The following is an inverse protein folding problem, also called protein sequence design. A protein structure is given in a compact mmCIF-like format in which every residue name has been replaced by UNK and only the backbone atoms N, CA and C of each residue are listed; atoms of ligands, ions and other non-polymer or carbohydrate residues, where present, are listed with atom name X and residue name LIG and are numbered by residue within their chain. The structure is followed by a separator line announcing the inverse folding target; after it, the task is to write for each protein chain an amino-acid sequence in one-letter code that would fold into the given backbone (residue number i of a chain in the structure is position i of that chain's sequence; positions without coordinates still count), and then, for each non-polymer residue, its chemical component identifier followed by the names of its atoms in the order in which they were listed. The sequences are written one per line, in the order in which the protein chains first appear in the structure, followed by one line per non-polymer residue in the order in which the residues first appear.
data_IF_590630528060
#
_entry.id   IF_590630528060
#
_cell.length_a   1.000
_cell.length_b   1.000
_cell.length_c   1.000
_cell.angle_alpha   90.00
_cell.angle_beta   90.00
_cell.angle_gamma   90.00
#
_symmetry.space_group_name_H-M   'P 1'
#
loop_
_entity.id
_entity.type
_entity.pdbx_description
1 polymer ?
#
# COMPACT_ATOMS: atom_id res chain seq x y z
N UNK A 1 -50.26 1.60 -19.54
CA UNK A 1 -50.51 0.62 -18.84
C UNK A 1 -50.46 -1.04 -18.91
N UNK A 2 -49.53 -1.66 -19.75
CA UNK A 2 -48.61 -1.26 -21.17
C UNK A 2 -47.93 -2.59 -21.47
N UNK A 3 -48.51 -3.38 -22.65
CA UNK A 3 -48.28 -4.49 -23.45
C UNK A 3 -46.62 -4.78 -23.43
N UNK A 4 -46.09 -3.81 -23.65
CA UNK A 4 -44.67 -3.80 -23.54
C UNK A 4 -43.92 -4.35 -22.30
N UNK A 5 -44.14 -3.98 -21.25
CA UNK A 5 -43.50 -4.70 -19.99
C UNK A 5 -43.71 -6.08 -20.07
N UNK A 6 -44.69 -7.02 -20.48
CA UNK A 6 -44.60 -8.22 -20.30
C UNK A 6 -43.02 -9.26 -21.22
N UNK A 7 -43.31 -8.04 -22.75
CA UNK A 7 -42.40 -8.49 -23.71
C UNK A 7 -41.25 -8.52 -23.27
N UNK A 8 -40.87 -7.97 -22.70
CA UNK A 8 -39.62 -7.31 -22.30
C UNK A 8 -39.10 -8.65 -20.84
N UNK A 9 -39.97 -8.78 -20.01
CA UNK A 9 -40.11 -9.99 -19.06
C UNK A 9 -39.79 -11.34 -19.62
N UNK A 10 -40.41 -11.34 -20.48
CA UNK A 10 -40.30 -12.76 -21.28
C UNK A 10 -38.76 -12.71 -21.93
N UNK A 11 -38.37 -11.73 -22.60
CA UNK A 11 -36.94 -12.00 -23.26
C UNK A 11 -35.89 -11.81 -22.48
N UNK A 12 -36.17 -11.11 -20.91
CA UNK A 12 -35.52 -11.29 -20.02
C UNK A 12 -35.06 -12.75 -19.47
N UNK A 13 -36.64 -13.57 -18.95
CA UNK A 13 -36.55 -14.92 -18.43
C UNK A 13 -35.60 -15.55 -19.52
N UNK A 14 -35.94 -15.82 -21.13
CA UNK A 14 -34.81 -16.32 -22.23
C UNK A 14 -33.86 -16.17 -22.19
N UNK A 15 -33.20 -14.85 -21.90
CA UNK A 15 -31.51 -14.64 -21.78
C UNK A 15 -30.93 -15.51 -20.50
N UNK A 16 -31.69 -15.17 -19.52
CA UNK A 16 -31.03 -15.38 -17.99
C UNK A 16 -30.96 -17.77 -18.48
N UNK A 17 -32.21 -17.98 -19.06
CA UNK A 17 -32.21 -19.17 -19.18
C UNK A 17 -31.17 -19.67 -20.07
N UNK A 18 -30.76 -18.65 -21.16
CA UNK A 18 -29.62 -19.25 -21.89
C UNK A 18 -28.10 -18.71 -21.90
N UNK A 19 -28.19 -18.41 -20.73
CA UNK A 19 -26.63 -18.09 -19.84
C UNK A 19 -26.46 -19.12 -18.64
N UNK A 20 -27.39 -19.98 -18.89
CA UNK A 20 -27.53 -20.85 -17.23
C UNK A 20 -27.23 -22.41 -18.76
N UNK A 21 -27.32 -21.98 -19.68
CA UNK A 21 -27.12 -23.44 -20.16
C UNK A 21 -25.72 -23.37 -20.63
N UNK A 22 -25.34 -22.07 -21.14
CA UNK A 22 -24.16 -21.83 -22.03
C UNK A 22 -22.64 -22.24 -20.43
N UNK A 23 -23.33 -22.00 -19.12
CA UNK A 23 -22.50 -22.59 -18.21
C UNK A 23 -22.43 -24.05 -17.97
N UNK A 24 -23.23 -24.61 -17.94
CA UNK A 24 -23.54 -26.03 -17.78
C UNK A 24 -22.35 -26.84 -18.84
N UNK A 25 -22.11 -26.49 -19.73
CA UNK A 25 -21.42 -26.78 -20.97
C UNK A 25 -19.68 -26.68 -21.03
N UNK A 26 -19.48 -25.54 -20.07
CA UNK A 26 -18.05 -24.78 -20.11
C UNK A 26 -17.13 -25.51 -19.73
N UNK A 27 -17.32 -26.69 -18.71
CA UNK A 27 -16.45 -27.47 -17.80
C UNK A 27 -16.29 -29.22 -18.58
N UNK A 28 -15.82 -28.91 -19.74
CA UNK A 28 -15.77 -30.72 -20.09
C UNK A 28 -13.80 -30.45 -20.61
N UNK A 29 -13.14 -29.90 -20.10
CA UNK A 29 -11.03 -30.64 -20.75
C UNK A 29 -11.40 -31.45 -19.27
N UNK A 30 -11.36 -32.71 -19.84
CA UNK A 30 -10.80 -33.60 -19.78
C UNK A 30 -9.01 -34.09 -20.32
N UNK A 31 -8.41 -33.80 -18.92
CA UNK A 31 -7.45 -33.88 -19.25
C UNK A 31 -6.79 -35.24 -19.54
N UNK A 32 -6.22 -35.60 -20.91
CA UNK A 32 -5.85 -36.62 -21.32
C UNK A 32 -4.97 -37.35 -20.69
N UNK A 33 -4.30 -37.42 -19.50
CA UNK A 33 -3.13 -38.05 -19.02
C UNK A 33 -3.55 -39.03 -17.77
N UNK A 34 -4.67 -38.94 -17.69
CA UNK A 34 -5.46 -39.39 -16.34
C UNK A 34 -5.26 -40.89 -16.88
N UNK A 35 -5.49 -41.57 -17.44
CA UNK A 35 -5.55 -42.86 -17.99
C UNK A 35 -3.92 -44.08 -17.90
N UNK A 36 -3.40 -43.28 -18.46
CA UNK A 36 -1.89 -43.37 -18.46
C UNK A 36 -1.14 -44.17 -17.16
N UNK A 37 -1.51 -43.07 -16.21
CA UNK A 37 -0.79 -42.95 -15.04
C UNK A 37 -1.74 -44.29 -13.95
N UNK A 38 -3.37 -44.03 -14.02
CA UNK A 38 -3.61 -45.60 -13.35
C UNK A 38 -2.80 -47.08 -13.65
N UNK A 39 -2.49 -47.04 -15.56
CA UNK A 39 -2.15 -48.08 -15.77
C UNK A 39 -0.66 -48.18 -15.58
N UNK A 40 0.10 -47.31 -15.27
CA UNK A 40 1.48 -47.51 -14.71
C UNK A 40 1.72 -47.55 -13.79
N UNK A 41 0.97 -47.41 -12.38
CA UNK A 41 0.83 -47.39 -11.20
C UNK A 41 0.08 -49.07 -10.94
N UNK A 42 -0.11 -49.52 -11.54
CA UNK A 42 -0.41 -51.36 -11.90
C UNK A 42 0.55 -51.70 -12.07
N UNK A 43 1.50 -51.65 -13.17
CA UNK A 43 2.39 -52.35 -13.70
C UNK A 43 3.19 -52.62 -13.14
N UNK A 44 3.73 -51.72 -12.09
CA UNK A 44 4.95 -51.27 -11.39
C UNK A 44 4.84 -52.68 -9.98
N UNK A 45 3.59 -53.21 -9.72
CA UNK A 45 3.49 -53.91 -8.72
C UNK A 45 3.88 -55.45 -8.64
N UNK A 46 4.57 -56.18 -8.15
CA UNK A 46 4.79 -57.73 -8.05
C UNK A 46 3.38 -58.29 -7.06
N UNK A 47 2.83 -59.56 -8.50
CA UNK A 47 1.63 -60.38 -8.17
C UNK A 47 1.30 -60.34 -6.54
N UNK A 48 2.29 -60.47 -5.43
CA UNK A 48 2.29 -61.09 -4.48
C UNK A 48 3.32 -60.81 -3.49
N UNK A 49 3.25 -59.13 -3.96
CA UNK A 49 4.12 -58.34 -2.30
C UNK A 49 3.75 -58.89 -1.36
N UNK A 50 3.05 -58.84 -0.54
CA UNK A 50 2.39 -59.15 0.32
C UNK A 50 2.08 -60.27 1.73
N UNK A 51 1.60 -61.36 0.71
CA UNK A 51 1.61 -62.70 1.31
C UNK A 51 2.00 -63.75 0.75
N UNK A 52 2.88 -63.82 -0.18
CA UNK A 52 3.20 -64.84 -1.21
C UNK A 52 2.09 -65.50 -1.56
N UNK A 53 2.81 -66.58 -2.16
CA UNK A 53 1.99 -68.00 -2.35
C UNK A 53 1.03 -68.30 -1.85
N UNK A 54 0.08 -69.03 -1.57
CA UNK A 54 -0.88 -70.00 -0.50
C UNK A 54 -0.68 -70.91 0.21
N UNK A 55 -0.05 -71.85 -0.71
CA UNK A 55 1.10 -72.86 -0.71
C UNK A 55 2.21 -72.76 -1.76
N UNK A 56 3.15 -72.86 -0.60
CA UNK A 56 4.45 -73.27 -1.32
C UNK A 56 4.83 -74.11 -1.33
N UNK A 57 4.89 -75.02 -2.36
CA UNK A 57 5.62 -76.20 -3.35
C UNK A 57 6.85 -76.60 -3.15
N UNK A 58 7.22 -77.53 -2.17
CA UNK A 58 8.65 -77.72 -1.98
C UNK A 58 9.53 -78.38 -2.95
N UNK A 59 10.40 -77.94 -3.48
CA UNK A 59 11.24 -78.44 -4.48
C UNK A 59 11.74 -79.93 -4.42
N UNK A 60 11.66 -80.78 -5.14
CA UNK A 60 12.20 -82.01 -5.00
C UNK A 60 13.65 -81.71 -4.87
N UNK A 61 14.57 -82.88 -4.01
CA UNK A 61 15.23 -82.68 -3.81
C UNK A 61 16.97 -82.88 -4.42
N UNK A 62 16.34 -83.17 -5.90
CA UNK A 62 17.20 -83.04 -7.48
C UNK A 62 17.39 -81.90 -8.00
N UNK A 63 16.34 -80.96 -7.31
CA UNK A 63 16.29 -79.47 -7.73
C UNK A 63 16.99 -78.68 -6.81
N UNK A 64 18.00 -78.58 -5.99
CA UNK A 64 18.20 -78.37 -5.43
C UNK A 64 19.27 -77.17 -5.87
N UNK A 65 19.74 -76.08 -5.11
CA UNK A 65 20.92 -75.25 -6.00
C UNK A 65 22.29 -75.50 -6.26
N UNK A 66 22.34 -75.43 -7.40
CA UNK A 66 24.04 -75.48 -8.16
C UNK A 66 24.69 -74.49 -7.95
N UNK A 67 26.21 -74.60 -7.78
CA UNK A 67 26.65 -73.41 -7.96
C UNK A 67 26.86 -72.58 -8.86
N UNK A 68 26.46 -72.61 -10.35
CA UNK A 68 26.31 -71.48 -11.44
C UNK A 68 24.94 -71.15 -11.49
N UNK A 69 24.21 -72.16 -10.87
CA UNK A 69 22.42 -71.46 -10.78
C UNK A 69 22.42 -69.81 -11.33
N UNK A 70 22.51 -69.18 -10.06
CA UNK A 70 21.90 -67.33 -10.02
C UNK A 70 22.92 -67.13 -10.49
N UNK A 71 23.86 -66.98 -11.19
CA UNK A 71 25.12 -66.22 -11.79
C UNK A 71 24.54 -66.22 -13.29
N UNK A 72 24.52 -64.75 -13.63
CA UNK A 72 23.95 -64.30 -14.80
C UNK A 72 25.10 -65.06 -15.67
N UNK A 73 24.91 -65.56 -16.96
CA UNK A 73 26.09 -66.09 -17.78
C UNK A 73 25.89 -65.08 -18.73
N UNK A 74 27.07 -64.46 -19.00
CA UNK A 74 27.94 -62.94 -19.52
C UNK A 74 27.49 -63.20 -20.90
N UNK A 75 26.93 -62.38 -21.56
CA UNK A 75 25.99 -62.30 -22.89
C UNK A 75 27.27 -62.49 -23.97
N UNK A 76 27.98 -63.32 -24.26
CA UNK A 76 29.07 -63.40 -25.87
C UNK A 76 28.01 -63.10 -26.69
N UNK A 77 28.28 -61.72 -26.87
CA UNK A 77 27.27 -61.64 -28.41
C UNK A 77 28.18 -60.11 -28.67
N UNK A 78 28.63 -59.93 -29.78
CA UNK A 78 29.50 -58.68 -30.55
C UNK A 78 28.52 -57.41 -29.99
N UNK A 79 29.04 -56.44 -29.13
CA UNK A 79 28.72 -55.11 -29.38
C UNK A 79 28.53 -54.54 -30.55
N UNK A 80 27.56 -54.77 -31.27
CA UNK A 80 27.50 -54.18 -32.68
C UNK A 80 26.55 -52.54 -32.67
N UNK A 81 26.89 -51.98 -31.16
CA UNK A 81 26.66 -50.53 -31.40
C UNK A 81 27.63 -49.71 -32.11
N UNK A 82 28.73 -50.00 -32.55
CA UNK A 82 29.16 -48.69 -33.34
C UNK A 82 29.92 -48.48 -34.88
N UNK A 83 29.16 -47.05 -35.23
CA UNK A 83 29.22 -47.09 -36.27
C UNK A 83 28.47 -46.77 -37.76
N UNK A 84 26.95 -46.20 -37.44
CA UNK A 84 26.39 -45.80 -38.03
C UNK A 84 26.33 -43.82 -37.64
N UNK A 85 27.17 -43.74 -36.95
CA UNK A 85 27.15 -42.02 -36.70
C UNK A 85 28.53 -41.78 -37.87
N UNK A 86 28.53 -41.37 -39.22
CA UNK A 86 29.21 -40.52 -39.91
C UNK A 86 30.02 -39.44 -39.00
N UNK A 87 30.62 -39.17 -38.49
CA UNK A 87 31.11 -37.89 -38.10
C UNK A 87 30.71 -36.98 -39.63
N UNK A 88 30.08 -35.93 -38.77
CA UNK A 88 29.95 -34.59 -40.29
C UNK A 88 30.77 -34.24 -39.71
N UNK A 89 31.80 -33.88 -41.16
CA UNK A 89 33.02 -32.73 -40.91
C UNK A 89 33.06 -31.72 -39.99
N UNK A 90 33.41 -31.93 -38.86
CA UNK A 90 33.63 -30.76 -37.80
C UNK A 90 33.54 -29.15 -38.85
N UNK A 91 32.54 -28.89 -38.84
CA UNK A 91 32.53 -26.96 -39.29
C UNK A 91 33.98 -26.73 -38.94
N UNK A 92 34.87 -25.93 -39.48
CA UNK A 92 35.57 -25.73 -39.05
C UNK A 92 35.10 -23.89 -38.75
N UNK A 93 34.68 -23.95 -36.58
CA UNK A 93 34.54 -22.63 -36.64
C UNK A 93 35.83 -21.68 -37.00
N UNK A 94 35.86 -21.11 -38.02
CA UNK A 94 36.51 -19.75 -38.13
C UNK A 94 35.80 -19.11 -37.05
N UNK A 95 36.73 -18.66 -36.53
CA UNK A 95 36.46 -17.47 -35.04
C UNK A 95 36.18 -16.15 -35.59
N UNK A 96 35.02 -15.66 -36.44
CA UNK A 96 34.50 -14.71 -36.91
C UNK A 96 33.26 -14.63 -36.41
N UNK A 97 33.15 -14.37 -34.77
CA UNK A 97 31.75 -14.23 -34.42
C UNK A 97 31.75 -12.69 -33.49
N UNK A 98 32.88 -12.28 -34.12
CA UNK A 98 32.63 -10.79 -33.59
C UNK A 98 33.33 -9.82 -35.13
N UNK A 99 32.60 -9.78 -35.67
CA UNK A 99 32.89 -8.83 -36.40
C UNK A 99 31.39 -8.49 -37.57
N UNK A 100 30.46 -8.01 -36.78
CA UNK A 100 29.30 -7.77 -37.46
C UNK A 100 27.78 -8.21 -37.31
N UNK A 101 27.97 -8.20 -36.18
CA UNK A 101 26.81 -7.99 -35.42
C UNK A 101 26.41 -7.10 -35.34
N UNK A 102 25.74 -6.12 -36.27
CA UNK A 102 25.45 -4.98 -36.31
C UNK A 102 24.81 -4.10 -34.95
N UNK A 103 25.20 -3.29 -34.70
CA UNK A 103 25.52 -2.40 -33.72
C UNK A 103 24.01 -2.22 -32.82
N UNK A 104 22.77 -2.79 -33.74
CA UNK A 104 21.11 -2.11 -33.14
C UNK A 104 20.33 -3.15 -33.43
N UNK A 105 20.62 -4.28 -33.09
CA UNK A 105 19.16 -5.66 -33.43
C UNK A 105 19.16 -5.45 -32.15
N UNK A 106 17.41 -5.16 -32.00
CA UNK A 106 16.20 -5.54 -30.93
C UNK A 106 16.41 -6.17 -30.08
N UNK A 107 16.68 -7.58 -30.74
CA UNK A 107 16.81 -8.87 -30.04
C UNK A 107 18.10 -8.91 -29.16
N UNK A 108 19.15 -8.02 -29.83
CA UNK A 108 20.60 -8.28 -28.41
C UNK A 108 20.29 -7.33 -27.17
N UNK A 109 19.47 -6.10 -27.85
CA UNK A 109 19.25 -4.88 -26.93
C UNK A 109 18.32 -5.65 -25.69
N UNK A 110 16.88 -6.44 -26.47
CA UNK A 110 15.90 -6.78 -25.38
C UNK A 110 16.39 -8.06 -24.82
N UNK A 111 17.63 -8.64 -25.10
CA UNK A 111 18.20 -9.76 -24.24
C UNK A 111 19.14 -9.21 -23.11
N UNK A 112 20.01 -8.01 -23.25
CA UNK A 112 20.60 -7.00 -22.21
C UNK A 112 19.78 -6.46 -21.65
N UNK A 113 18.44 -5.74 -21.82
CA UNK A 113 17.29 -5.03 -21.65
C UNK A 113 17.60 -6.11 -20.14
N UNK A 114 16.70 -7.74 -20.69
CA UNK A 114 16.23 -8.73 -19.58
C UNK A 114 17.64 -9.43 -18.75
N UNK A 115 18.11 -9.01 -18.99
CA UNK A 115 19.72 -9.93 -18.18
C UNK A 115 20.07 -9.24 -17.53
N UNK A 116 20.04 -7.74 -17.67
CA UNK A 116 20.57 -6.41 -16.81
C UNK A 116 19.19 -6.23 -15.54
N UNK A 117 18.00 -6.42 -16.28
CA UNK A 117 16.69 -5.75 -14.73
C UNK A 117 17.08 -6.38 -13.70
N UNK A 118 17.48 -5.47 -12.88
CA UNK A 118 17.51 -6.00 -11.02
C UNK A 118 16.06 -6.86 -11.12
N UNK A 119 15.83 -8.27 -10.71
CA UNK A 119 14.95 -8.75 -10.41
C UNK A 119 14.03 -7.74 -8.96
N UNK A 120 12.44 -8.04 -9.42
CA UNK A 120 11.63 -7.28 -8.05
C UNK A 120 11.92 -8.40 -7.42
N UNK A 121 12.20 -7.81 -6.11
CA UNK A 121 12.06 -8.39 -4.62
C UNK A 121 10.69 -8.60 -4.28
N UNK A 122 10.37 -10.49 -4.21
CA UNK A 122 9.09 -10.54 -3.86
C UNK A 122 8.56 -9.72 -2.86
N UNK A 123 7.33 -9.97 -2.11
CA UNK A 123 6.73 -9.05 -1.26
C UNK A 123 6.93 -9.62 0.11
N UNK A 124 7.08 -9.30 1.32
CA UNK A 124 7.56 -10.05 2.60
C UNK A 124 6.24 -10.90 2.76
N UNK A 125 6.26 -12.26 3.11
CA UNK A 125 4.48 -12.42 3.04
C UNK A 125 5.04 -14.09 3.87
N UNK A 126 4.15 -14.14 5.26
CA UNK A 126 4.14 -15.17 6.00
C UNK A 126 3.55 -16.80 5.60
N UNK A 127 3.84 -17.30 5.58
CA UNK A 127 3.04 -18.60 5.08
C UNK A 127 3.25 -19.70 6.68
N UNK A 128 1.62 -19.74 7.03
CA UNK A 128 0.79 -20.85 7.90
C UNK A 128 0.95 -22.32 7.83
N UNK A 129 -0.08 -22.31 6.74
CA UNK A 129 -0.19 -23.41 6.37
C UNK A 129 0.52 -23.99 5.43
N UNK A 130 0.51 -25.50 5.72
CA UNK A 130 1.16 -26.52 4.63
C UNK A 130 0.29 -26.87 3.11
N UNK A 131 -0.37 -26.22 2.96
CA UNK A 131 -1.46 -26.06 1.84
C UNK A 131 -0.99 -24.48 1.09
N UNK A 132 -0.18 -23.72 1.97
CA UNK A 132 0.70 -22.07 1.15
C UNK A 132 -0.12 -21.33 1.20
N UNK A 133 -1.00 -21.22 2.43
CA UNK A 133 -2.00 -19.87 2.27
C UNK A 133 -1.04 -18.78 2.78
N UNK A 134 -0.69 -17.66 1.94
CA UNK A 134 0.10 -16.41 2.10
C UNK A 134 -0.64 -15.46 2.50
N UNK A 135 0.36 -14.91 3.69
CA UNK A 135 -0.09 -13.55 3.93
C UNK A 135 0.45 -12.33 4.48
N UNK A 136 0.36 -11.59 4.35
CA UNK A 136 1.23 -10.22 3.93
C UNK A 136 1.90 -9.97 5.37
N UNK A 137 3.34 -9.85 5.39
CA UNK A 137 3.75 -9.94 6.71
C UNK A 137 3.50 -8.28 7.25
N UNK A 138 3.13 -7.46 6.60
CA UNK A 138 3.41 -5.92 6.78
C UNK A 138 1.59 -5.83 7.88
N UNK A 139 0.87 -6.83 8.07
CA UNK A 139 -0.54 -5.95 8.29
C UNK A 139 -0.40 -7.71 9.75
N UNK A 140 0.49 -8.01 9.44
CA UNK A 140 0.97 -9.41 10.81
C UNK A 140 1.05 -8.76 12.06
N UNK A 141 1.54 -7.29 12.46
CA UNK A 141 2.04 -6.73 13.31
C UNK A 141 3.37 -7.42 13.42
N UNK A 142 3.92 -8.29 12.33
CA UNK A 142 5.54 -8.85 13.12
C UNK A 142 6.85 -7.94 12.61
N UNK A 143 5.80 -6.39 11.60
CA UNK A 143 7.06 -5.66 10.97
C UNK A 143 6.47 -4.22 11.29
N UNK A 144 7.57 -3.62 12.08
CA UNK A 144 6.79 -2.40 12.29
C UNK A 144 7.09 -0.92 11.27
N UNK A 145 5.81 -0.74 11.89
CA UNK A 145 5.21 -0.21 10.02
C UNK A 145 5.47 1.19 10.59
N UNK A 146 4.98 1.89 11.52
CA UNK A 146 4.83 3.64 12.26
C UNK A 146 5.92 3.60 12.57
N UNK A 147 7.08 3.16 13.34
CA UNK A 147 8.27 3.44 14.50
C UNK A 147 8.67 4.29 13.30
N UNK A 148 9.10 4.15 12.24
CA UNK A 148 9.96 4.90 10.82
C UNK A 148 9.17 6.39 10.20
N UNK A 149 8.21 6.24 10.86
CA UNK A 149 7.30 7.40 10.03
C UNK A 149 7.88 9.13 9.84
N UNK A 150 8.05 9.23 9.11
CA UNK A 150 8.88 10.33 8.59
C UNK A 150 8.32 11.98 9.46
N UNK A 151 6.86 11.81 9.75
CA UNK A 151 6.02 12.93 10.83
C UNK A 151 6.23 12.45 12.09
N UNK A 152 6.48 11.12 12.36
CA UNK A 152 6.55 10.53 13.80
C UNK A 152 7.16 12.53 14.52
N UNK A 153 6.73 12.34 15.63
CA UNK A 153 6.56 13.97 16.92
C UNK A 153 6.47 14.96 15.78
N UNK A 154 6.18 15.23 14.92
CA UNK A 154 5.70 16.46 14.31
C UNK A 154 4.34 16.51 14.53
N UNK A 155 4.18 18.18 14.63
CA UNK A 155 2.71 18.17 14.98
C UNK A 155 1.94 18.17 13.33
N UNK A 156 1.14 17.88 13.26
CA UNK A 156 0.13 17.73 11.86
C UNK A 156 -0.39 18.68 11.32
N UNK A 157 -0.49 19.08 9.99
CA UNK A 157 -1.07 20.54 9.66
C UNK A 157 -2.14 20.89 9.78
N UNK A 158 -3.03 20.04 10.21
CA UNK A 158 -4.32 20.14 10.54
C UNK A 158 -4.28 20.69 11.68
N UNK A 159 -3.50 20.78 12.96
CA UNK A 159 -3.61 20.90 14.07
C UNK A 159 -2.95 22.82 14.07
N UNK A 160 -2.25 22.48 13.23
CA UNK A 160 -1.34 23.71 12.47
C UNK A 160 -2.36 25.05 12.79
N UNK A 161 -3.12 24.72 11.49
CA UNK A 161 -4.20 25.97 10.88
C UNK A 161 -5.43 25.82 11.80
N UNK A 162 -6.11 24.33 13.07
CA UNK A 162 -6.75 25.31 13.67
C UNK A 162 -6.33 25.61 14.59
N UNK A 163 -5.30 25.80 15.23
CA UNK A 163 -4.17 26.87 16.00
C UNK A 163 -4.28 28.69 15.61
N UNK A 164 -3.77 28.71 14.06
CA UNK A 164 -3.79 30.11 13.21
C UNK A 164 -5.23 30.64 12.96
N UNK A 165 -5.99 29.72 12.99
CA UNK A 165 -7.56 30.02 12.68
C UNK A 165 -8.08 30.72 14.38
N UNK A 166 -7.81 29.88 15.22
CA UNK A 166 -7.82 30.62 16.62
C UNK A 166 -7.52 31.60 17.13
N UNK A 167 -6.13 31.75 16.60
CA UNK A 167 -5.47 33.32 17.23
C UNK A 167 -6.04 34.40 16.18
N UNK A 168 -6.35 34.05 14.77
CA UNK A 168 -6.97 34.97 13.75
C UNK A 168 -8.26 35.80 14.95
N UNK A 169 -9.27 34.44 14.68
CA UNK A 169 -10.24 34.85 15.38
C UNK A 169 -10.51 35.37 16.63
N UNK A 170 -9.36 34.89 17.64
CA UNK A 170 -8.86 35.99 19.00
C UNK A 170 -9.08 37.48 18.76
N UNK A 171 -7.41 37.90 17.44
CA UNK A 171 -7.00 39.01 17.18
C UNK A 171 -8.75 39.56 16.93
N UNK A 172 -8.82 39.20 16.19
CA UNK A 172 -10.45 40.41 14.81
C UNK A 172 -11.28 40.43 16.44
N UNK A 173 -11.92 39.70 17.42
CA UNK A 173 -12.31 39.81 18.35
C UNK A 173 -12.14 40.84 19.28
N UNK A 174 -10.53 40.63 19.78
CA UNK A 174 -9.99 41.95 20.32
C UNK A 174 -9.82 42.97 19.68
N UNK A 175 -10.13 43.27 18.44
CA UNK A 175 -9.86 44.33 17.52
C UNK A 175 -11.18 44.77 17.75
N UNK A 176 -12.41 44.14 17.12
CA UNK A 176 -13.36 44.61 17.93
C UNK A 176 -13.81 45.06 18.41
N UNK A 177 -13.67 44.86 20.30
CA UNK A 177 -14.00 44.92 21.07
C UNK A 177 -13.21 46.61 21.32
N UNK A 178 -12.13 46.74 20.73
CA UNK A 178 -11.10 47.63 20.87
C UNK A 178 -11.78 49.11 19.95
N UNK A 179 -12.26 48.71 19.00
CA UNK A 179 -12.77 49.69 18.17
C UNK A 179 -14.69 50.00 18.74
N UNK A 180 -15.12 49.31 19.29
CA UNK A 180 -16.44 49.67 20.42
C UNK A 180 -16.03 50.45 21.51
N UNK A 181 -14.70 50.38 21.72
CA UNK A 181 -14.15 50.96 23.14
C UNK A 181 -13.93 52.53 22.65
N UNK A 182 -13.09 52.28 21.39
CA UNK A 182 -12.99 53.94 21.12
C UNK A 182 -13.80 54.66 20.31
N UNK A 183 -14.74 53.91 20.30
CA UNK A 183 -16.63 54.58 19.47
C UNK A 183 -16.80 54.77 20.62
N UNK A 184 -16.86 54.22 21.85
CA UNK A 184 -17.88 54.72 22.99
C UNK A 184 -17.07 55.82 23.75
N UNK A 185 -15.55 55.75 23.53
CA UNK A 185 -14.73 56.91 24.10
C UNK A 185 -15.13 58.13 23.98
N UNK A 186 -14.96 59.08 24.83
CA UNK A 186 -15.67 60.40 24.44
C UNK A 186 -14.01 61.06 23.67
N UNK A 187 -14.16 61.98 23.09
CA UNK A 187 -13.16 62.93 22.12
C UNK A 187 -12.32 62.96 22.82
N UNK A 188 -11.35 62.80 22.44
CA UNK A 188 -9.64 63.45 23.23
C UNK A 188 -9.59 64.37 22.89
N UNK A 189 -9.72 65.48 23.20
CA UNK A 189 -9.00 67.07 22.54
C UNK A 189 -6.89 66.64 22.76
N UNK A 190 -7.56 67.39 21.52
CA UNK A 190 -5.73 67.41 21.38
C UNK A 190 -4.83 68.16 22.56
N UNK A 191 -3.43 68.00 22.71
CA UNK A 191 -3.06 68.59 23.93
C UNK A 191 -3.00 70.24 23.93
N UNK A 192 -2.77 70.58 22.25
CA UNK A 192 -2.69 72.28 22.97
C UNK A 192 -4.46 73.00 23.10
N UNK A 193 -5.65 72.24 22.60
CA UNK A 193 -6.64 72.38 23.32
C UNK A 193 -7.30 72.23 24.58
N UNK A 194 -6.45 71.35 25.11
CA UNK A 194 -6.47 70.77 26.58
C UNK A 194 -5.74 71.63 27.24
N UNK A 195 -4.62 72.15 26.60
CA UNK A 195 -3.90 72.83 27.46
C UNK A 195 -4.71 74.66 27.53
N UNK A 196 -5.23 75.09 26.87
CA UNK A 196 -6.20 76.05 26.50
C UNK A 196 -7.00 76.23 27.32
N UNK A 197 -7.98 75.42 27.12
CA UNK A 197 -9.04 74.79 28.95
C UNK A 197 -8.71 75.06 29.88
N UNK A 198 -7.54 73.89 30.19
CA UNK A 198 -7.04 74.27 31.82
C UNK A 198 -6.30 75.51 32.16
N UNK A 199 -5.63 76.72 31.21
CA UNK A 199 -5.28 77.73 31.54
C UNK A 199 -6.51 78.53 32.04
N UNK A 200 -7.63 78.54 30.82
CA UNK A 200 -8.85 79.14 31.56
C UNK A 200 -9.61 78.75 32.41
N UNK A 201 -9.19 77.39 32.79
CA UNK A 201 -10.13 77.29 33.95
C UNK A 201 -9.36 77.79 35.19
N UNK A 202 -8.11 77.78 35.18
CA UNK A 202 -7.05 77.83 36.54
C UNK A 202 -7.23 79.63 36.76
N UNK A 203 -7.44 80.48 35.54
CA UNK A 203 -7.45 81.83 35.46
C UNK A 203 -8.85 82.21 35.96
N UNK A 204 -10.32 81.48 35.71
CA UNK A 204 -11.03 81.63 36.48
C UNK A 204 -11.25 81.13 37.46
N UNK A 205 -11.14 80.62 38.27
CA UNK A 205 -11.18 80.02 39.80
C UNK A 205 -9.94 81.13 40.64
N UNK A 206 -8.84 81.42 40.03
CA UNK A 206 -8.05 82.74 40.55
C UNK A 206 -8.79 83.69 41.06
N UNK A 207 -9.47 84.12 39.64
CA UNK A 207 -10.24 85.51 39.83
C UNK A 207 -11.79 85.23 40.64
N UNK A 208 -12.13 84.21 40.94
CA UNK A 208 -13.48 83.64 41.52
C UNK A 208 -12.85 83.55 43.35
N UNK A 209 -11.39 83.19 43.34
CA UNK A 209 -11.35 83.18 44.87
C UNK A 209 -11.15 84.68 44.98
N UNK A 210 -9.98 85.25 44.34
CA UNK A 210 -9.85 86.59 44.62
C UNK A 210 -11.22 87.53 44.91
N UNK A 211 -12.20 87.78 43.74
CA UNK A 211 -13.35 87.82 44.48
C UNK A 211 -13.96 87.74 45.48
N UNK A 212 -14.34 86.62 45.92
CA UNK A 212 -14.50 86.19 47.25
C UNK A 212 -13.72 86.61 48.30
N UNK A 213 -12.32 86.69 47.91
CA UNK A 213 -12.07 87.05 49.61
C UNK A 213 -12.11 89.00 49.37
N UNK A 214 -12.05 89.56 48.64
CA UNK A 214 -12.55 90.96 48.14
C UNK A 214 -13.82 91.45 48.76
N UNK A 215 -14.47 90.57 49.02
CA UNK A 215 -16.06 90.26 49.56
C UNK A 215 -15.70 90.16 50.74
N UNK A 216 -15.32 89.06 51.58
CA UNK A 216 -14.81 88.93 52.89
C UNK A 216 -14.09 90.21 53.85
N UNK A 217 -13.29 90.53 52.70
CA UNK A 217 -12.48 91.70 53.30
C UNK A 217 -13.58 92.77 53.12
N UNK A 218 -14.63 93.13 52.68
CA UNK A 218 -15.50 94.18 52.43
C UNK A 218 -16.41 93.84 53.76
N UNK A 219 -17.02 92.81 53.92
CA UNK A 219 -18.14 92.28 55.01
C UNK A 219 -17.07 92.99 56.33
N UNK A 220 -16.01 92.03 56.40
CA UNK A 220 -15.12 92.68 57.76
C UNK A 220 -14.62 93.99 58.15
N UNK A 221 -14.47 95.25 57.05
CA UNK A 221 -14.40 96.25 57.15
C UNK A 221 -15.78 97.20 57.34
N UNK A 222 -16.90 96.47 56.62
CA UNK A 222 -18.17 97.02 56.96
C UNK A 222 -18.97 96.95 58.46
N UNK A 223 -18.51 95.89 59.15
CA UNK A 223 -18.41 95.28 60.31
C UNK A 223 -17.71 95.78 61.55
N UNK A 224 -16.69 96.97 61.18
CA UNK A 224 -16.03 97.30 61.79
C UNK A 224 -16.34 98.87 62.08
N UNK A 225 -17.42 99.64 61.19
CA UNK A 225 -17.87 101.08 61.40
C UNK A 225 -18.91 100.77 61.68
N UNK A 226 -19.59 99.37 62.21
CA UNK A 226 -21.16 99.46 63.15
C UNK A 226 -20.56 98.91 64.31
#
# INVERSE_FOLDING_TARGET
FSDSDSETLKLWTLLIREAWRISKYSNSTLHSFRPTVVQESKLTKDAMRTMGPAKVELPSPDKYLKKPSKESRPLEGEFIYLMLIKPTPALRRNHQFLQGLTTNSFTLRDFIKTATAVPKKPQPMWVDTNTGHKQPLENSGLVPKYIKKKDYGKVPAYLQQRNEEKLRAEEEYSKFVQEQREQRAPRRLPDEERRGVLITLLFTLNFRKRMKSKETERKHLANLQT
#
